data_IF_333615260434
#
_entry.id   IF_333615260434
#
_cell.length_a   1.000
_cell.length_b   1.000
_cell.length_c   1.000
_cell.angle_alpha   90.00
_cell.angle_beta   90.00
_cell.angle_gamma   90.00
#
_symmetry.space_group_name_H-M   'P 1'
#
loop_
_entity.id
_entity.type
_entity.pdbx_description
1 polymer ?
#
# COMPACT_ATOMS: atom_id res chain seq x y z
N UNK A 1 0.98 26.51 5.59
CA UNK A 1 2.00 25.16 5.57
C UNK A 1 2.17 24.15 6.46
N UNK A 2 2.31 25.08 7.94
CA UNK A 2 2.21 24.13 9.30
C UNK A 2 1.12 23.19 9.46
N UNK A 3 0.40 22.82 9.19
CA UNK A 3 -1.08 22.18 9.43
C UNK A 3 -0.60 20.74 8.47
N UNK A 4 0.10 21.21 7.40
CA UNK A 4 0.32 20.05 6.68
C UNK A 4 1.30 19.09 7.17
N UNK A 5 2.47 20.17 7.87
CA UNK A 5 3.47 19.22 8.05
C UNK A 5 3.38 18.86 9.31
N UNK A 6 2.48 19.28 10.50
CA UNK A 6 1.46 18.31 11.66
C UNK A 6 0.48 17.46 11.38
N UNK A 7 -0.40 17.41 10.33
CA UNK A 7 -0.72 16.49 9.46
C UNK A 7 0.08 15.04 9.11
N UNK A 8 0.59 15.84 8.52
CA UNK A 8 2.03 14.58 7.72
C UNK A 8 2.72 13.77 9.16
N UNK A 9 3.32 14.59 10.01
CA UNK A 9 4.04 13.90 11.44
C UNK A 9 2.80 13.20 11.74
N UNK A 10 1.79 13.56 12.04
CA UNK A 10 0.66 12.67 13.05
C UNK A 10 0.71 11.49 12.28
N UNK A 11 0.38 11.66 11.00
CA UNK A 11 0.25 9.99 9.98
C UNK A 11 1.39 9.10 10.70
N UNK A 12 2.50 9.51 10.13
CA UNK A 12 3.85 8.87 10.60
C UNK A 12 4.26 8.37 12.40
N UNK A 13 3.23 9.30 13.37
CA UNK A 13 3.18 8.76 14.50
C UNK A 13 2.10 7.70 14.64
N UNK A 14 1.18 7.86 14.53
CA UNK A 14 0.22 7.05 14.37
C UNK A 14 0.32 5.37 13.47
N UNK A 15 1.03 5.31 12.78
CA UNK A 15 1.77 4.37 11.88
C UNK A 15 2.61 3.71 12.85
N UNK A 16 3.40 4.30 13.77
CA UNK A 16 4.69 4.24 14.82
C UNK A 16 4.16 3.43 15.60
N UNK A 17 3.01 3.74 16.03
CA UNK A 17 2.33 3.61 17.17
C UNK A 17 1.61 1.98 17.11
N UNK A 18 1.13 2.20 15.96
CA UNK A 18 0.17 0.08 15.62
C UNK A 18 1.42 -0.58 15.47
N UNK A 19 2.58 -0.20 14.86
CA UNK A 19 3.32 -1.16 14.53
C UNK A 19 3.99 -1.76 15.42
N UNK A 20 4.30 -0.79 16.46
CA UNK A 20 4.87 -0.85 18.12
C UNK A 20 4.06 -1.67 18.68
N UNK A 21 2.64 -1.56 19.03
CA UNK A 21 1.70 -2.10 19.64
C UNK A 21 1.48 -3.30 19.05
N UNK A 22 1.97 -3.52 17.65
CA UNK A 22 1.26 -4.93 17.22
C UNK A 22 2.92 -6.09 17.39
N UNK A 23 4.14 -5.40 17.34
CA UNK A 23 4.93 -6.43 17.87
C UNK A 23 4.89 -6.64 18.99
N UNK A 24 4.64 -5.41 20.24
CA UNK A 24 4.67 -5.73 21.57
C UNK A 24 3.37 -7.18 22.12
N UNK A 25 2.13 -6.98 21.39
CA UNK A 25 1.03 -7.26 22.19
C UNK A 25 0.61 -8.26 21.04
N UNK A 26 0.81 -8.33 19.66
CA UNK A 26 0.46 -8.74 19.08
C UNK A 26 0.83 -10.39 18.95
N UNK A 27 -0.10 -11.26 19.36
CA UNK A 27 -0.02 -12.74 19.12
C UNK A 27 -0.09 -13.77 17.43
N UNK A 28 -0.45 -12.56 16.76
CA UNK A 28 -1.01 -13.47 15.26
C UNK A 28 -0.78 -12.39 14.32
N UNK A 29 -0.16 -11.38 13.81
CA UNK A 29 -0.03 -10.05 12.78
C UNK A 29 -0.19 -10.81 11.76
N UNK A 30 -1.15 -10.37 10.77
CA UNK A 30 -1.24 -10.54 9.39
C UNK A 30 -0.54 -9.61 8.60
N UNK A 31 0.10 -10.17 7.20
CA UNK A 31 1.07 -8.80 6.51
C UNK A 31 0.30 -9.26 5.36
N UNK A 32 0.28 -8.17 4.49
CA UNK A 32 -0.19 -8.95 2.84
C UNK A 32 1.14 -7.56 2.00
N UNK A 33 1.32 -7.54 1.11
CA UNK A 33 1.54 -6.71 0.46
C UNK A 33 2.18 -7.24 -1.54
N UNK A 34 2.22 -6.60 -1.99
CA UNK A 34 2.44 -6.56 -3.77
C UNK A 34 3.93 -5.62 -4.12
N UNK A 35 4.40 -6.39 -4.40
CA UNK A 35 5.84 -5.67 -5.18
C UNK A 35 5.66 -5.83 -6.61
N UNK A 36 5.56 -4.55 -7.42
CA UNK A 36 5.44 -4.73 -9.22
C UNK A 36 6.54 -4.55 -9.69
N UNK A 37 7.41 -5.86 -9.92
CA UNK A 37 8.43 -5.85 -10.68
C UNK A 37 8.28 -5.71 -12.57
N UNK A 38 8.41 -4.67 -12.03
CA UNK A 38 8.27 -3.98 -14.12
C UNK A 38 6.46 -4.55 -13.90
N UNK A 39 5.56 -4.73 -15.29
CA UNK A 39 4.27 -4.84 -15.04
C UNK A 39 3.78 -5.80 -14.51
N UNK A 40 4.20 -6.93 -13.94
CA UNK A 40 4.15 -8.20 -13.29
C UNK A 40 4.08 -7.70 -11.84
N UNK A 41 2.54 -8.12 -11.19
CA UNK A 41 2.38 -7.95 -9.83
C UNK A 41 3.04 -9.25 -9.16
N UNK A 42 3.97 -9.43 -8.23
CA UNK A 42 3.98 -10.18 -7.40
C UNK A 42 3.43 -10.23 -5.64
N UNK A 43 2.70 -11.09 -5.48
CA UNK A 43 1.55 -11.07 -4.30
C UNK A 43 2.49 -11.50 -3.23
N UNK A 44 2.26 -10.75 -2.17
CA UNK A 44 2.58 -12.51 -0.72
C UNK A 44 1.88 -11.67 0.36
N UNK A 45 1.92 -12.31 1.00
CA UNK A 45 1.27 -12.52 2.41
C UNK A 45 1.32 -13.77 3.49
N UNK A 46 1.08 -13.62 4.52
CA UNK A 46 1.24 -13.94 5.91
C UNK A 46 0.14 -14.18 7.07
N UNK A 47 -0.29 -14.97 7.46
CA UNK A 47 -0.99 -14.62 9.01
C UNK A 47 -2.50 -14.93 7.92
N UNK A 48 -3.65 -14.86 9.25
CA UNK A 48 -4.65 -15.46 9.13
C UNK A 48 -5.24 -14.78 8.63
N UNK A 49 -5.59 -13.86 8.67
CA UNK A 49 -6.12 -12.59 7.57
C UNK A 49 -5.23 -12.27 6.04
N UNK A 50 -4.47 -12.86 5.62
CA UNK A 50 -3.31 -12.48 4.91
C UNK A 50 -4.30 -12.68 3.58
N UNK A 51 -5.14 -13.39 3.42
CA UNK A 51 -5.92 -13.84 2.20
C UNK A 51 -6.70 -12.50 1.87
N UNK A 52 -7.57 -11.78 2.94
CA UNK A 52 -8.04 -10.98 3.18
C UNK A 52 -7.31 -9.00 2.25
N UNK A 53 -5.90 -9.48 2.89
CA UNK A 53 -4.84 -8.14 2.47
C UNK A 53 -4.45 -8.43 1.58
N UNK A 54 -4.56 -9.50 1.06
CA UNK A 54 -3.84 -9.90 -0.64
C UNK A 54 -5.17 -9.56 -1.41
N UNK A 55 -6.11 -9.93 -0.91
CA UNK A 55 -7.36 -9.52 -1.85
C UNK A 55 -7.70 -8.15 -1.80
N UNK A 56 -7.30 -6.82 -0.90
CA UNK A 56 -6.93 -5.93 -1.00
C UNK A 56 -5.64 -4.87 -1.86
N UNK A 57 -4.74 -5.79 -1.37
CA UNK A 57 -3.19 -5.54 -2.15
C UNK A 57 -4.00 -5.61 -4.02
N UNK A 58 -4.16 -6.42 -4.76
CA UNK A 58 -4.69 -6.95 -5.44
C UNK A 58 -5.37 -5.86 -6.61
N UNK A 59 -6.55 -5.63 -5.62
CA UNK A 59 -7.52 -4.48 -5.85
C UNK A 59 -6.89 -3.08 -6.12
N UNK A 60 -5.68 -2.78 -5.19
CA UNK A 60 -5.06 -1.50 -5.60
C UNK A 60 -4.41 -1.40 -6.77
N UNK A 61 -3.47 -2.80 -6.89
CA UNK A 61 -2.58 -2.64 -7.90
C UNK A 61 -3.62 -3.10 -9.02
N UNK A 62 -4.17 -3.36 -9.38
CA UNK A 62 -5.18 -2.94 -10.81
C UNK A 62 -5.73 -2.17 -11.00
N UNK A 63 -6.01 -0.74 -9.85
CA UNK A 63 -6.71 0.00 -10.02
C UNK A 63 -5.21 0.97 -10.69
N UNK A 64 -3.80 1.09 -9.62
CA UNK A 64 -2.53 1.68 -9.64
C UNK A 64 -1.64 1.29 -11.35
N UNK A 65 -2.26 0.38 -11.62
CA UNK A 65 -2.17 0.13 -13.23
C UNK A 65 -2.68 0.50 -14.01
N UNK A 66 -4.20 0.14 -13.73
CA UNK A 66 -4.89 1.45 -14.82
C UNK A 66 -4.41 2.70 -15.10
N UNK A 67 -4.47 3.46 -13.99
CA UNK A 67 -4.71 4.99 -13.79
C UNK A 67 -2.48 4.54 -14.67
N UNK A 68 -1.59 4.69 -13.69
CA UNK A 68 -0.41 4.18 -14.79
C UNK A 68 -1.02 4.01 -16.86
N UNK A 69 -1.63 3.19 -17.21
CA UNK A 69 -1.68 3.42 -18.43
C UNK A 69 -2.66 4.28 -18.68
N UNK A 70 -3.90 4.79 -18.39
CA UNK A 70 -4.35 5.93 -18.75
C UNK A 70 -3.69 7.13 -18.96
N UNK A 71 -2.95 7.54 -17.61
CA UNK A 71 -2.15 8.68 -17.37
C UNK A 71 -1.23 8.64 -18.26
N UNK A 72 -0.07 7.70 -18.69
CA UNK A 72 0.72 7.59 -19.60
C UNK A 72 0.46 7.56 -21.15
N UNK A 73 -0.85 6.98 -21.30
CA UNK A 73 -1.72 7.33 -22.75
C UNK A 73 -2.14 9.12 -23.10
N UNK A 74 -2.22 9.92 -21.97
CA UNK A 74 -2.18 11.23 -22.30
C UNK A 74 -0.97 11.76 -22.52
N UNK A 75 0.45 11.27 -22.24
CA UNK A 75 1.53 11.83 -22.46
C UNK A 75 1.78 11.35 -23.84
N UNK A 76 1.40 10.39 -24.16
CA UNK A 76 2.32 9.89 -25.61
C UNK A 76 1.27 10.92 -26.96
N UNK A 77 0.25 11.49 -26.90
CA UNK A 77 -0.77 12.28 -27.49
C UNK A 77 -0.12 13.62 -27.76
N UNK A 78 0.99 14.10 -27.42
CA UNK A 78 1.61 15.65 -27.87
C UNK A 78 2.99 15.49 -27.92
N UNK A 79 3.18 14.51 -28.41
CA UNK A 79 4.61 14.68 -29.58
C UNK A 79 3.95 14.39 -30.64
#
# INVERSE_FOLDING_TARGET
MSLLLAGFVLVFVGIAVIVVASLVFGNGGSVGGVILIGPIPIVFGSGPNAAWLIGIGVVLTIISVAAFFILNRHTKRSN
#
